data_IF_772893892565
#
_entry.id   IF_772893892565
#
_cell.length_a   1.000
_cell.length_b   1.000
_cell.length_c   1.000
_cell.angle_alpha   90.00
_cell.angle_beta   90.00
_cell.angle_gamma   90.00
#
_symmetry.space_group_name_H-M   'P 1'
#
loop_
_entity.id
_entity.type
_entity.pdbx_description
1 polymer ?
#
# COMPACT_ATOMS: atom_id res chain seq x y z
N UNK A 1 -37.34 -23.69 8.07
CA UNK A 1 -36.31 -23.10 8.16
C UNK A 1 -36.64 -21.78 7.42
N UNK A 2 -36.63 -20.68 8.12
CA UNK A 2 -36.75 -19.49 7.35
C UNK A 2 -35.77 -19.01 6.69
N UNK A 3 -36.19 -18.31 5.53
CA UNK A 3 -35.47 -18.02 4.08
C UNK A 3 -34.63 -16.78 4.63
N UNK A 4 -35.30 -16.35 5.27
CA UNK A 4 -34.28 -14.61 6.21
C UNK A 4 -33.23 -15.31 7.01
N UNK A 5 -33.15 -16.26 7.78
CA UNK A 5 -32.50 -16.97 8.32
C UNK A 5 -30.85 -17.62 7.44
N UNK A 6 -31.53 -18.29 6.85
CA UNK A 6 -30.77 -18.72 5.68
C UNK A 6 -29.56 -17.74 5.08
N UNK A 7 -30.25 -16.68 4.38
CA UNK A 7 -29.75 -15.34 3.47
C UNK A 7 -28.98 -14.65 4.52
N UNK A 8 -28.96 -14.54 6.12
CA UNK A 8 -28.13 -14.09 6.86
C UNK A 8 -26.85 -14.73 7.71
N UNK A 9 -27.21 -15.74 7.79
CA UNK A 9 -25.89 -17.57 7.84
C UNK A 9 -25.04 -17.28 6.79
N UNK A 10 -25.70 -17.29 5.55
CA UNK A 10 -24.65 -17.43 4.16
C UNK A 10 -24.02 -16.25 4.07
N UNK A 11 -24.51 -14.82 4.02
CA UNK A 11 -24.01 -13.50 4.04
C UNK A 11 -22.72 -13.69 5.03
N UNK A 12 -23.14 -13.68 6.10
CA UNK A 12 -22.06 -13.79 7.79
C UNK A 12 -20.66 -15.15 7.17
N UNK A 13 -21.06 -16.28 6.52
CA UNK A 13 -20.36 -17.06 6.28
C UNK A 13 -19.03 -16.65 5.23
N UNK A 14 -19.83 -15.72 4.19
CA UNK A 14 -19.34 -15.21 2.85
C UNK A 14 -18.28 -13.78 3.58
N UNK A 15 -19.14 -13.57 4.43
CA UNK A 15 -18.32 -12.44 4.49
C UNK A 15 -16.97 -12.75 5.89
N UNK A 16 -16.70 -13.69 6.47
CA UNK A 16 -15.99 -14.16 7.00
C UNK A 16 -14.36 -15.11 6.42
N UNK A 17 -15.09 -15.77 4.85
CA UNK A 17 -14.27 -15.99 3.78
C UNK A 17 -13.38 -14.69 3.15
N UNK A 18 -14.47 -13.63 2.89
CA UNK A 18 -13.83 -12.73 1.79
C UNK A 18 -12.84 -12.17 2.72
N UNK A 19 -13.02 -11.96 4.35
CA UNK A 19 -11.82 -11.56 5.21
C UNK A 19 -10.57 -11.98 4.83
N UNK A 20 -10.97 -13.76 5.25
CA UNK A 20 -9.86 -14.53 5.42
C UNK A 20 -8.79 -14.49 3.92
N UNK A 21 -9.47 -14.69 2.66
CA UNK A 21 -8.84 -13.66 1.17
C UNK A 21 -8.23 -12.63 1.26
N UNK A 22 -8.89 -11.66 1.94
CA UNK A 22 -8.52 -10.25 2.09
C UNK A 22 -7.39 -10.63 2.44
N UNK A 23 -6.31 -10.93 4.36
CA UNK A 23 -5.87 -11.40 4.93
C UNK A 23 -4.81 -11.77 4.19
N UNK A 24 -5.13 -13.28 3.51
CA UNK A 24 -4.42 -13.80 2.38
C UNK A 24 -3.68 -12.89 1.57
N UNK A 25 -4.34 -12.00 0.47
CA UNK A 25 -3.66 -11.40 -0.44
C UNK A 25 -2.82 -10.28 0.33
N UNK A 26 -3.63 -9.87 0.95
CA UNK A 26 -2.40 -8.58 1.17
C UNK A 26 -0.77 -9.37 1.88
N UNK A 27 -1.01 -10.59 2.92
CA UNK A 27 0.39 -11.01 2.97
C UNK A 27 1.31 -11.56 2.13
N UNK A 28 0.26 -12.06 1.30
CA UNK A 28 1.11 -12.74 0.29
C UNK A 28 1.51 -11.49 -0.68
N UNK A 29 0.89 -10.36 -1.33
CA UNK A 29 1.25 -9.49 -2.04
C UNK A 29 2.46 -8.53 -1.50
N UNK A 30 2.27 -8.17 -0.34
CA UNK A 30 3.13 -6.83 -0.21
C UNK A 30 4.47 -7.26 0.78
N UNK A 31 4.28 -9.07 1.52
CA UNK A 31 5.31 -9.79 2.12
C UNK A 31 6.16 -10.35 1.62
N UNK A 32 5.14 -12.03 1.20
CA UNK A 32 5.80 -12.96 0.69
C UNK A 32 6.42 -12.76 -0.49
N UNK A 33 5.59 -12.37 -1.45
CA UNK A 33 5.79 -12.40 -3.10
C UNK A 33 7.11 -11.18 -3.18
N UNK A 34 6.71 -9.78 -1.91
CA UNK A 34 7.69 -8.96 -2.47
C UNK A 34 9.48 -9.39 -1.97
N UNK A 35 9.56 -10.57 -0.97
CA UNK A 35 10.26 -11.05 -0.18
C UNK A 35 11.03 -11.67 -1.03
N UNK A 36 10.27 -13.18 -1.59
CA UNK A 36 10.55 -13.60 -2.54
C UNK A 36 10.97 -12.83 -4.15
N UNK A 37 10.57 -11.89 -4.25
CA UNK A 37 11.17 -10.97 -5.63
C UNK A 37 12.56 -10.34 -5.44
N UNK A 38 12.73 -10.00 -4.60
CA UNK A 38 13.87 -9.39 -3.91
C UNK A 38 14.73 -10.39 -3.72
N UNK A 39 14.45 -11.36 -3.24
CA UNK A 39 15.74 -12.83 -2.70
C UNK A 39 16.04 -13.25 -4.68
N UNK A 40 15.41 -13.59 -5.01
CA UNK A 40 15.16 -14.11 -6.37
C UNK A 40 16.33 -12.78 -7.52
N UNK A 41 15.94 -11.76 -7.29
CA UNK A 41 16.38 -10.10 -8.31
C UNK A 41 17.42 -10.63 -7.85
N UNK A 42 18.26 -10.38 -6.39
CA UNK A 42 19.39 -10.34 -5.62
C UNK A 42 20.34 -11.60 -6.81
N UNK A 43 19.76 -12.47 -6.65
CA UNK A 43 20.12 -13.77 -7.12
C UNK A 43 20.61 -13.97 -8.22
N UNK A 44 19.66 -13.63 -9.35
CA UNK A 44 19.38 -14.08 -10.45
C UNK A 44 20.68 -12.91 -10.78
N UNK A 45 20.91 -11.89 -10.85
CA UNK A 45 21.01 -10.28 -11.15
C UNK A 45 22.71 -10.41 -10.68
N UNK A 46 22.91 -11.29 -10.05
CA UNK A 46 24.71 -11.70 -9.26
C UNK A 46 25.01 -12.55 -10.26
N UNK A 47 24.65 -14.04 -10.42
CA UNK A 47 24.99 -15.02 -11.41
C UNK A 47 24.75 -14.94 -12.76
N UNK A 48 23.59 -14.16 -13.37
CA UNK A 48 23.39 -13.56 -15.01
C UNK A 48 24.49 -12.53 -15.22
N UNK A 49 24.32 -11.10 -14.28
CA UNK A 49 24.91 -10.28 -15.05
C UNK A 49 26.31 -10.41 -13.94
N UNK A 50 26.79 -10.49 -13.24
CA UNK A 50 28.34 -9.86 -12.33
C UNK A 50 29.10 -10.99 -12.40
N UNK A 51 28.23 -12.39 -12.40
CA UNK A 51 29.56 -13.11 -12.39
C UNK A 51 30.62 -13.11 -13.80
N UNK A 52 29.53 -13.09 -14.86
CA UNK A 52 29.60 -12.85 -16.61
C UNK A 52 30.72 -12.22 -17.01
N UNK A 53 30.44 -10.93 -16.47
CA UNK A 53 31.55 -9.80 -16.48
C UNK A 53 33.01 -9.94 -16.14
N UNK A 54 33.55 -9.89 -17.28
CA UNK A 54 35.31 -9.84 -17.29
C UNK A 54 36.12 -8.88 -16.93
N UNK A 55 35.18 -8.01 -15.88
CA UNK A 55 35.99 -6.96 -15.22
C UNK A 55 35.69 -7.08 -14.08
N UNK A 56 35.31 -8.11 -13.59
CA UNK A 56 35.12 -8.22 -11.74
C UNK A 56 35.97 -8.88 -11.50
N UNK A 57 36.55 -8.75 -10.69
CA UNK A 57 38.04 -9.60 -9.65
C UNK A 57 37.32 -10.76 -9.30
N UNK A 58 37.93 -11.84 -9.73
CA UNK A 58 37.93 -13.03 -8.64
C UNK A 58 37.37 -13.00 -7.41
N UNK A 59 37.89 -11.95 -6.65
CA UNK A 59 37.80 -11.96 -5.23
C UNK A 59 35.98 -11.50 -5.19
N UNK A 60 35.43 -10.89 -5.82
CA UNK A 60 33.97 -10.62 -5.58
C UNK A 60 32.84 -11.60 -5.34
N UNK A 61 32.73 -11.98 -4.18
CA UNK A 61 31.89 -13.20 -3.74
C UNK A 61 30.76 -12.39 -3.66
N UNK A 62 29.25 -13.64 -4.17
CA UNK A 62 28.14 -13.45 -3.75
C UNK A 62 28.00 -12.59 -2.42
N UNK A 63 28.49 -12.57 -0.94
CA UNK A 63 27.74 -11.77 -0.35
C UNK A 63 28.62 -10.56 0.18
N UNK A 64 29.50 -9.85 -0.88
CA UNK A 64 29.94 -8.21 -1.15
C UNK A 64 28.78 -7.92 -1.50
N UNK A 65 28.32 -8.59 -3.16
CA UNK A 65 27.38 -7.76 -4.17
C UNK A 65 26.14 -7.76 -3.27
N UNK A 66 25.66 -8.81 -2.09
CA UNK A 66 24.49 -8.36 -1.37
C UNK A 66 24.80 -7.15 -0.56
N UNK A 67 25.68 -6.96 0.09
CA UNK A 67 26.12 -6.30 1.17
C UNK A 67 26.00 -5.13 0.41
N UNK A 68 26.47 -4.72 -0.94
CA UNK A 68 26.57 -3.39 -1.68
C UNK A 68 24.79 -3.20 -2.16
N UNK A 69 24.39 -4.17 -2.61
CA UNK A 69 23.04 -4.27 -3.30
C UNK A 69 22.16 -3.88 -1.80
N UNK A 70 22.35 -4.31 -0.76
CA UNK A 70 21.30 -2.97 0.55
C UNK A 70 21.74 -2.16 0.88
N UNK A 71 23.08 -1.44 0.46
CA UNK A 71 23.78 -0.65 0.72
C UNK A 71 23.09 0.76 0.07
N UNK A 72 22.75 0.51 -1.32
CA UNK A 72 22.61 1.25 -2.42
C UNK A 72 21.04 1.10 -2.86
N UNK A 73 20.83 -0.43 -2.45
CA UNK A 73 18.83 -0.30 -2.87
C UNK A 73 18.36 0.15 -1.55
N UNK A 74 18.76 0.16 -0.54
CA UNK A 74 17.43 0.70 0.57
C UNK A 74 17.97 2.28 0.67
N UNK A 75 18.35 2.62 0.37
CA UNK A 75 18.17 4.81 0.07
C UNK A 75 17.54 4.92 -0.97
N UNK A 76 18.24 4.01 -1.93
CA UNK A 76 17.53 4.49 -3.43
C UNK A 76 16.18 4.37 -2.79
N UNK A 77 15.64 3.09 -2.98
CA UNK A 77 13.83 3.02 -2.22
C UNK A 77 13.46 3.43 -1.36
N UNK A 78 13.88 4.09 -0.09
CA UNK A 78 12.99 5.27 0.43
C UNK A 78 13.51 6.86 -0.36
N UNK A 79 14.29 7.04 -1.02
CA UNK A 79 14.42 8.21 -1.61
C UNK A 79 13.02 8.35 -3.09
N UNK A 80 12.65 7.00 -3.79
CA UNK A 80 12.10 7.03 -4.68
C UNK A 80 10.48 7.44 -4.00
N UNK A 81 10.41 6.07 -3.09
CA UNK A 81 9.30 6.42 -2.11
C UNK A 81 8.82 7.33 -1.71
N UNK A 82 10.20 8.27 -1.46
CA UNK A 82 9.52 9.96 -1.02
C UNK A 82 9.04 10.56 -2.07
N UNK A 83 9.76 10.61 -2.96
CA UNK A 83 9.17 11.34 -4.31
C UNK A 83 7.94 10.76 -4.92
N UNK A 84 7.60 9.64 -4.57
CA UNK A 84 6.28 8.98 -5.23
C UNK A 84 5.15 9.75 -3.92
N UNK A 85 5.32 9.68 -2.81
CA UNK A 85 4.62 10.39 -1.70
C UNK A 85 4.09 11.48 -2.25
N UNK A 86 5.01 12.36 -2.39
CA UNK A 86 5.08 13.90 -2.45
C UNK A 86 5.01 14.34 -3.49
N UNK A 87 5.37 14.03 -5.07
CA UNK A 87 4.67 14.35 -6.28
C UNK A 87 4.61 13.24 -7.32
N UNK A 88 4.48 11.99 -6.95
CA UNK A 88 4.31 11.16 -7.62
C UNK A 88 2.51 10.59 -7.62
N UNK A 89 2.44 9.49 -8.24
CA UNK A 89 1.05 9.08 -8.11
C UNK A 89 0.28 8.80 -7.09
N UNK A 90 1.17 8.70 -5.88
CA UNK A 90 0.01 8.39 -4.36
C UNK A 90 -1.18 9.64 -4.18
N UNK A 91 -1.04 10.83 -4.57
CA UNK A 91 -1.81 11.58 -4.21
C UNK A 91 -2.81 11.26 -5.03
N UNK A 92 -2.94 10.82 -6.68
CA UNK A 92 -3.79 10.56 -7.11
C UNK A 92 -4.27 8.90 -6.71
N UNK A 93 -3.99 8.28 -6.74
CA UNK A 93 -4.37 7.35 -5.52
C UNK A 93 -5.31 7.22 -4.73
N UNK A 94 -5.24 8.62 -3.97
CA UNK A 94 -5.80 8.19 -2.83
C UNK A 94 -6.81 9.16 -3.07
N UNK A 95 -7.28 10.10 -4.46
CA UNK A 95 -8.07 10.60 -4.27
C UNK A 95 -8.69 9.34 -5.19
N UNK A 96 -8.31 8.81 -6.28
CA UNK A 96 -9.17 7.54 -6.64
C UNK A 96 -10.28 7.00 -5.85
N UNK A 97 -9.32 5.92 -5.08
CA UNK A 97 -9.84 5.70 -3.53
C UNK A 97 -10.82 6.43 -2.72
N UNK A 98 -10.40 7.26 -2.47
CA UNK A 98 -11.97 8.56 -2.11
C UNK A 98 -13.50 8.21 -3.06
N UNK A 99 -13.22 8.80 -4.60
CA UNK A 99 -14.44 8.41 -5.39
C UNK A 99 -14.91 6.84 -5.57
N UNK A 100 -13.97 6.02 -5.59
CA UNK A 100 -14.54 4.88 -6.03
C UNK A 100 -14.87 3.76 -4.42
N UNK A 101 -14.73 4.68 -3.34
CA UNK A 101 -15.54 3.68 -2.39
C UNK A 101 -16.55 4.29 -2.02
N UNK A 102 -17.81 3.85 -1.67
CA UNK A 102 -18.99 4.51 -1.14
C UNK A 102 -18.75 4.45 0.05
N UNK A 103 -18.01 3.95 1.15
CA UNK A 103 -17.96 4.33 2.24
C UNK A 103 -17.06 5.36 2.76
N UNK A 104 -15.95 6.20 1.74
CA UNK A 104 -15.20 6.88 2.07
C UNK A 104 -15.96 8.16 1.31
N UNK A 105 -16.62 8.06 0.37
CA UNK A 105 -17.71 9.15 -0.21
C UNK A 105 -19.00 9.44 0.90
N UNK A 106 -19.60 8.52 1.88
CA UNK A 106 -20.47 8.95 2.74
C UNK A 106 -19.49 9.52 3.66
N UNK A 107 -18.51 9.21 4.40
CA UNK A 107 -17.62 9.81 5.56
C UNK A 107 -17.11 11.47 5.36
N UNK A 108 -16.93 11.28 3.79
CA UNK A 108 -16.56 12.82 3.60
C UNK A 108 -17.17 13.76 3.38
N UNK A 109 -18.58 13.59 3.09
CA UNK A 109 -20.13 14.23 2.87
C UNK A 109 -20.58 14.68 4.37
N UNK A 110 -20.45 14.04 5.28
CA UNK A 110 -20.69 14.00 6.37
C UNK A 110 -19.23 15.07 7.62
N UNK A 111 -18.41 14.84 7.15
CA UNK A 111 -17.57 15.57 7.53
C UNK A 111 -17.61 17.08 6.65
N UNK A 112 -17.84 17.51 5.52
CA UNK A 112 -18.33 18.75 4.91
C UNK A 112 -19.26 19.36 5.72
N UNK A 113 -20.39 18.88 5.77
CA UNK A 113 -21.66 18.71 6.44
C UNK A 113 -21.63 19.46 8.02
N UNK A 114 -20.32 18.93 8.76
CA UNK A 114 -19.97 19.29 10.11
C UNK A 114 -18.95 20.21 10.05
N UNK A 115 -18.52 20.57 8.66
CA UNK A 115 -17.64 21.42 8.39
C UNK A 115 -17.96 22.90 8.22
N UNK A 116 -19.45 23.08 7.88
CA UNK A 116 -20.43 23.97 7.28
C UNK A 116 -21.25 24.22 8.37
N UNK A 117 -21.29 23.46 9.53
CA UNK A 117 -22.19 23.84 11.01
C UNK A 117 -21.30 24.58 11.42
N UNK A 118 -19.83 24.02 11.82
CA UNK A 118 -19.27 24.78 12.76
C UNK A 118 -19.48 26.41 12.05
N UNK A 119 -18.88 26.57 10.73
CA UNK A 119 -18.81 27.48 10.33
C UNK A 119 -20.01 28.63 10.52
N UNK A 120 -20.80 28.32 9.94
CA UNK A 120 -22.29 28.96 10.93
C UNK A 120 -22.60 29.28 12.15
N UNK A 121 -22.16 28.67 12.87
CA UNK A 121 -22.21 28.88 14.21
C UNK A 121 -20.96 29.64 14.64
N UNK A 122 -19.98 29.92 13.67
CA UNK A 122 -18.74 30.71 14.52
C UNK A 122 -19.43 32.16 13.58
N UNK A 123 -19.78 32.58 12.57
CA UNK A 123 -20.88 33.45 12.07
C UNK A 123 -21.61 34.04 12.60
N UNK A 124 -22.30 33.17 13.47
CA UNK A 124 -23.62 33.33 14.26
C UNK A 124 -23.33 33.92 15.77
N UNK A 125 -21.87 33.72 15.94
CA UNK A 125 -21.19 34.31 17.19
C UNK A 125 -20.92 35.73 16.80
N UNK A 126 -19.69 35.75 15.90
CA UNK A 126 -19.27 37.00 15.36
C UNK A 126 -19.96 37.83 15.15
N UNK A 127 -21.14 37.89 13.79
CA UNK A 127 -22.10 38.78 14.11
C UNK A 127 -23.27 39.37 15.26
N UNK A 128 -23.01 38.71 16.20
CA UNK A 128 -24.05 38.98 17.55
C UNK A 128 -22.95 39.64 18.79
N UNK A 129 -21.63 39.79 18.26
CA UNK A 129 -20.78 41.03 18.56
C UNK A 129 -20.85 42.33 17.76
#
# INVERSE_FOLDING_TARGET
>A
MNEKFVKKELKSQLLNISRLRTYFLRGHSNWFAYVMSLLNFVTISFYLLIENLTIVSDNFKFRHYVLLFVVVYLPLAIIVGYFDMTRGTYRVEQKMAKELSPLWKEVFEKLDALGMKQNEIIDSITNAE
#
